data_IF_027594965663
#
_entry.id   IF_027594965663
#
_cell.length_a   1.000
_cell.length_b   1.000
_cell.length_c   1.000
_cell.angle_alpha   90.00
_cell.angle_beta   90.00
_cell.angle_gamma   90.00
#
_symmetry.space_group_name_H-M   'P 1'
#
loop_
_entity.id
_entity.type
_entity.pdbx_description
1 polymer ?
#
# COMPACT_ATOMS: atom_id res chain seq x y z
N UNK A 1 8.58 -18.85 28.38
CA UNK A 1 7.84 -18.84 27.59
C UNK A 1 8.50 -17.34 26.58
N UNK A 2 9.77 -17.19 26.09
CA UNK A 2 10.23 -15.51 26.29
C UNK A 2 11.05 -15.63 24.55
N UNK A 3 11.30 -17.03 24.24
CA UNK A 3 12.08 -17.42 22.85
C UNK A 3 11.60 -17.08 21.89
N UNK A 4 10.29 -17.42 21.53
CA UNK A 4 9.39 -17.04 20.20
C UNK A 4 9.61 -15.54 20.06
N UNK A 5 9.29 -14.52 21.33
CA UNK A 5 9.13 -12.98 20.51
C UNK A 5 10.33 -12.16 20.10
N UNK A 6 11.63 -13.14 20.14
CA UNK A 6 12.72 -12.16 19.61
C UNK A 6 12.90 -12.90 18.43
N UNK A 7 12.72 -14.10 18.10
CA UNK A 7 12.37 -14.48 16.82
C UNK A 7 11.66 -13.42 15.64
N UNK A 8 10.33 -13.46 16.56
CA UNK A 8 9.31 -13.06 15.57
C UNK A 8 9.74 -11.55 15.26
N UNK A 9 10.22 -10.44 16.12
CA UNK A 9 10.53 -9.31 15.82
C UNK A 9 11.97 -9.46 15.13
N UNK A 10 12.97 -10.41 14.69
CA UNK A 10 13.72 -10.48 13.92
C UNK A 10 13.04 -10.60 12.63
N UNK A 11 12.07 -11.46 12.21
CA UNK A 11 11.31 -11.53 10.77
C UNK A 11 10.76 -10.76 10.64
N UNK A 12 9.86 -9.86 11.88
CA UNK A 12 9.28 -8.58 10.96
C UNK A 12 10.31 -7.49 10.25
N UNK A 13 11.32 -7.21 11.11
CA UNK A 13 12.32 -6.43 10.79
C UNK A 13 12.78 -6.81 9.49
N UNK A 14 13.11 -8.21 9.13
CA UNK A 14 13.44 -8.79 7.45
C UNK A 14 12.51 -8.61 6.58
N UNK A 15 11.01 -8.57 6.71
CA UNK A 15 9.89 -7.90 6.32
C UNK A 15 10.12 -6.78 5.74
N UNK A 16 10.45 -5.67 6.80
CA UNK A 16 10.36 -4.37 6.31
C UNK A 16 11.45 -4.12 5.74
N UNK A 17 12.79 -4.65 6.04
CA UNK A 17 13.74 -4.51 4.92
C UNK A 17 14.00 -4.48 3.76
N UNK A 18 12.97 -5.88 3.71
CA UNK A 18 12.70 -6.74 1.99
C UNK A 18 11.55 -5.62 1.12
N UNK A 19 10.81 -4.93 1.93
CA UNK A 19 10.05 -3.77 1.54
C UNK A 19 10.18 -3.11 1.57
N UNK A 20 10.94 -2.44 2.04
CA UNK A 20 11.21 -0.85 1.66
C UNK A 20 12.15 -0.79 0.69
N UNK A 21 13.17 -1.58 0.44
CA UNK A 21 13.93 -1.93 -0.80
C UNK A 21 13.51 -2.16 -2.31
N UNK A 22 12.18 -2.56 -2.22
CA UNK A 22 11.41 -3.47 -3.07
C UNK A 22 10.43 -1.87 -4.02
N UNK A 23 9.98 -1.19 -2.86
CA UNK A 23 9.68 -0.29 -3.10
C UNK A 23 10.30 1.09 -3.49
N UNK A 24 11.66 1.07 -3.36
CA UNK A 24 12.58 2.30 -3.23
C UNK A 24 12.71 1.55 -4.75
N UNK A 25 12.84 0.09 -5.53
CA UNK A 25 13.52 -0.51 -6.95
C UNK A 25 12.09 -0.17 -7.16
N UNK A 26 10.85 -0.15 -7.34
CA UNK A 26 9.83 0.11 -7.87
C UNK A 26 9.66 1.49 -8.42
N UNK A 27 10.13 2.51 -7.90
CA UNK A 27 10.24 4.00 -8.11
C UNK A 27 11.40 4.38 -9.28
N UNK A 28 12.61 2.94 -9.11
CA UNK A 28 13.78 3.63 -9.84
C UNK A 28 13.61 2.73 -11.20
N UNK A 29 13.40 1.66 -11.40
CA UNK A 29 12.52 0.69 -12.36
C UNK A 29 12.03 0.09 -12.82
N UNK A 30 11.60 -0.34 -14.14
CA UNK A 30 10.16 -1.20 -14.29
C UNK A 30 10.48 -2.72 -13.83
N UNK A 31 8.86 -3.05 -13.19
CA UNK A 31 8.98 -4.23 -12.43
C UNK A 31 9.85 -5.44 -13.09
N UNK A 32 9.21 -5.17 -14.51
CA UNK A 32 10.22 -6.71 -15.27
C UNK A 32 11.72 -6.45 -15.26
N UNK A 33 12.49 -5.75 -14.58
CA UNK A 33 14.03 -5.55 -14.90
C UNK A 33 14.09 -6.08 -13.22
N UNK A 34 13.48 -5.88 -12.12
CA UNK A 34 13.68 -6.46 -10.81
C UNK A 34 13.74 -7.78 -10.51
N UNK A 35 15.03 -8.03 -9.77
CA UNK A 35 15.46 -9.49 -9.38
C UNK A 35 15.54 -9.88 -8.46
N UNK A 36 15.03 -11.20 -7.63
CA UNK A 36 15.37 -11.30 -6.68
C UNK A 36 17.02 -10.79 -6.15
N UNK A 37 17.60 -11.36 -7.10
CA UNK A 37 19.08 -11.35 -7.22
C UNK A 37 19.36 -9.50 -6.40
N UNK A 38 19.19 -8.70 -7.40
CA UNK A 38 18.94 -7.16 -6.62
C UNK A 38 18.37 -6.85 -5.79
N UNK A 39 17.41 -7.19 -5.53
CA UNK A 39 16.46 -6.95 -4.34
C UNK A 39 17.16 -7.20 -2.80
N UNK A 40 17.96 -8.68 -2.77
CA UNK A 40 18.63 -9.41 -2.09
C UNK A 40 20.18 -8.60 -1.42
N UNK A 41 20.39 -8.48 -2.74
CA UNK A 41 21.95 -7.54 -2.42
C UNK A 41 21.63 -5.97 -2.17
N UNK A 42 20.47 -4.94 -2.49
CA UNK A 42 20.23 -4.17 -1.94
C UNK A 42 20.12 -3.90 -0.29
N UNK A 43 19.13 -4.87 0.09
CA UNK A 43 18.61 -5.11 1.47
C UNK A 43 19.77 -5.76 2.25
N UNK A 44 20.91 -6.24 1.84
CA UNK A 44 21.49 -6.71 2.51
C UNK A 44 21.39 -7.91 3.46
N UNK A 45 20.23 -8.93 2.93
CA UNK A 45 19.86 -9.79 3.36
C UNK A 45 20.65 -11.11 2.25
N UNK A 46 20.58 -12.53 3.07
CA UNK A 46 20.64 -13.77 2.08
C UNK A 46 19.71 -13.82 1.21
N UNK A 47 19.76 -14.51 0.30
CA UNK A 47 18.66 -15.02 -0.53
C UNK A 47 17.86 -16.29 0.16
N UNK A 48 18.49 -16.91 0.71
CA UNK A 48 18.31 -17.87 1.98
C UNK A 48 17.00 -17.10 2.98
N UNK A 49 17.17 -16.13 2.59
CA UNK A 49 16.23 -15.49 3.71
C UNK A 49 15.01 -14.47 3.37
N UNK A 50 15.10 -14.55 1.78
CA UNK A 50 14.32 -13.86 1.28
C UNK A 50 13.23 -15.24 0.96
N UNK A 51 13.43 -16.00 0.46
CA UNK A 51 13.08 -17.18 0.47
C UNK A 51 12.36 -17.75 1.29
N UNK A 52 12.63 -17.70 2.71
CA UNK A 52 11.95 -17.74 4.02
C UNK A 52 10.36 -17.45 4.22
N UNK A 53 10.46 -15.69 3.44
CA UNK A 53 9.45 -15.18 3.85
C UNK A 53 7.93 -15.04 2.34
N UNK A 54 8.82 -15.41 1.44
CA UNK A 54 8.00 -15.10 -0.08
C UNK A 54 9.06 -16.26 -0.98
N UNK A 55 7.99 -16.62 -2.09
CA UNK A 55 8.46 -18.20 -2.96
C UNK A 55 9.01 -17.08 -4.66
N UNK A 56 8.20 -15.71 -4.91
CA UNK A 56 8.38 -15.41 -5.53
C UNK A 56 8.32 -13.67 -5.84
N UNK A 57 8.75 -12.40 -6.55
CA UNK A 57 8.27 -11.21 -6.73
C UNK A 57 6.95 -11.24 -6.37
N UNK A 58 6.22 -11.79 -7.43
CA UNK A 58 4.85 -11.53 -7.09
C UNK A 58 3.75 -11.89 -5.64
N UNK A 59 4.75 -12.44 -4.96
CA UNK A 59 4.43 -12.79 -3.72
C UNK A 59 4.26 -11.41 -3.03
N UNK A 60 5.42 -10.83 -3.22
CA UNK A 60 5.90 -9.51 -2.26
C UNK A 60 5.17 -8.65 -2.83
N UNK A 61 4.63 -8.59 -4.10
CA UNK A 61 3.86 -7.08 -4.72
C UNK A 61 2.39 -7.38 -4.38
N UNK A 62 2.43 -8.48 -4.22
CA UNK A 62 0.50 -9.12 -3.74
C UNK A 62 0.26 -8.40 -2.39
N UNK A 63 1.25 -9.05 -1.56
CA UNK A 63 1.17 -8.71 -0.28
C UNK A 63 1.31 -6.74 0.33
N UNK A 64 1.85 -6.60 -1.11
CA UNK A 64 1.76 -4.47 -0.72
C UNK A 64 0.93 -4.36 -1.18
N UNK A 65 0.22 -4.72 -2.38
CA UNK A 65 -1.20 -4.40 -3.05
C UNK A 65 -2.54 -4.35 -2.38
N UNK A 66 -2.32 -5.53 -1.40
CA UNK A 66 -3.64 -5.83 -0.53
C UNK A 66 -3.24 -5.27 0.57
N UNK A 67 -2.38 -4.59 1.26
CA UNK A 67 -2.51 -3.84 2.43
C UNK A 67 -2.64 -2.52 1.63
N UNK A 68 -1.81 -1.90 0.77
CA UNK A 68 -2.48 -0.60 0.02
C UNK A 68 -4.10 -0.98 -0.16
N UNK A 69 -4.85 -1.62 -0.78
CA UNK A 69 -6.19 -1.77 -0.75
C UNK A 69 -6.72 -1.93 0.31
N UNK A 70 -6.47 -2.13 1.10
CA UNK A 70 -7.18 -2.08 2.61
C UNK A 70 -7.25 -1.28 3.16
N UNK A 71 -5.55 -0.52 3.10
CA UNK A 71 -5.76 0.69 3.67
C UNK A 71 -6.43 1.95 2.99
N UNK A 72 -7.17 1.98 1.84
CA UNK A 72 -7.66 2.67 1.09
C UNK A 72 -9.17 2.49 1.73
N UNK A 73 -9.45 1.21 1.25
CA UNK A 73 -11.02 0.78 1.55
C UNK A 73 -11.17 1.21 3.37
N UNK A 74 -10.38 0.74 4.10
CA UNK A 74 -10.49 1.50 5.40
C UNK A 74 -10.66 2.80 5.62
N UNK A 75 -9.94 3.73 4.88
CA UNK A 75 -9.87 5.40 4.29
C UNK A 75 -11.70 5.55 4.20
N UNK A 76 -12.28 5.12 3.27
CA UNK A 76 -12.87 5.37 2.56
C UNK A 76 -14.08 4.56 3.12
N UNK A 77 -14.40 3.44 3.64
CA UNK A 77 -15.71 2.82 4.13
C UNK A 77 -16.74 4.04 4.52
N UNK A 78 -16.72 5.21 5.59
CA UNK A 78 -18.04 5.77 5.47
C UNK A 78 -17.91 6.53 4.47
N UNK A 79 -17.58 6.55 3.24
CA UNK A 79 -17.91 7.53 2.10
C UNK A 79 -18.96 6.83 1.08
N UNK A 80 -20.04 7.22 1.40
CA UNK A 80 -21.14 6.81 0.52
C UNK A 80 -20.63 7.41 -1.02
N UNK A 81 -20.88 6.73 -1.56
CA UNK A 81 -21.14 6.46 -3.33
C UNK A 81 -22.34 7.28 -3.54
N UNK A 82 -21.86 9.13 -4.05
CA UNK A 82 -23.42 9.28 -4.20
C UNK A 82 -23.82 8.52 -5.43
N UNK A 83 -25.34 8.20 -5.08
CA UNK A 83 -25.89 7.38 -6.50
C UNK A 83 -26.69 8.23 -7.37
N UNK A 84 -26.45 9.25 -7.44
CA UNK A 84 -26.60 10.24 -8.62
C UNK A 84 -25.68 11.31 -8.17
N UNK A 85 -24.59 11.88 -9.12
CA UNK A 85 -23.42 12.47 -8.96
C UNK A 85 -24.37 13.67 -9.01
N UNK A 86 -24.89 13.99 -10.18
CA UNK A 86 -25.73 15.02 -10.70
C UNK A 86 -26.97 15.95 -9.75
N UNK A 87 -27.39 15.09 -8.95
CA UNK A 87 -27.87 14.83 -7.91
C UNK A 87 -27.12 16.37 -6.63
N UNK A 88 -26.24 15.14 -6.32
CA UNK A 88 -25.27 15.70 -5.40
C UNK A 88 -24.79 17.17 -5.58
N UNK A 89 -24.01 17.66 -6.66
CA UNK A 89 -23.40 18.58 -7.46
C UNK A 89 -25.03 19.40 -7.79
N UNK A 90 -26.00 19.31 -7.64
CA UNK A 90 -27.21 20.18 -7.44
C UNK A 90 -27.45 20.80 -6.37
N UNK A 91 -27.45 20.04 -5.56
CA UNK A 91 -27.25 20.20 -3.77
C UNK A 91 -25.91 21.22 -3.37
N UNK A 92 -25.00 21.27 -4.35
CA UNK A 92 -24.02 22.61 -3.87
C UNK A 92 -23.98 23.55 -4.60
N UNK A 93 -24.90 23.38 -5.76
CA UNK A 93 -24.88 24.92 -6.77
C UNK A 93 -26.44 25.68 -6.12
N UNK A 94 -27.22 25.41 -5.27
CA UNK A 94 -28.56 26.04 -5.08
C UNK A 94 -28.41 26.67 -3.79
N UNK A 95 -27.55 26.64 -3.12
CA UNK A 95 -26.80 27.25 -1.91
C UNK A 95 -26.37 28.83 -2.14
N UNK A 96 -25.35 28.80 -3.52
CA UNK A 96 -24.86 29.98 -4.00
C UNK A 96 -25.97 31.34 -4.77
N UNK A 97 -27.13 30.69 -5.18
CA UNK A 97 -28.14 31.63 -6.11
C UNK A 97 -29.52 32.13 -5.17
N UNK A 98 -29.19 31.90 -3.92
CA UNK A 98 -30.74 32.76 -2.93
C UNK A 98 -30.66 33.33 -2.03
N UNK A 99 -29.26 33.83 -2.68
CA UNK A 99 -28.69 34.99 -1.35
C UNK A 99 -27.97 36.34 -2.15
N UNK A 100 -28.73 36.70 -3.17
CA UNK A 100 -28.75 37.64 -4.45
C UNK A 100 -30.10 38.69 -4.43
N UNK A 101 -30.99 38.59 -3.62
CA UNK A 101 -32.05 39.11 -3.69
C UNK A 101 -32.69 39.42 -1.98
N UNK A 102 -31.87 40.02 -1.41
CA UNK A 102 -32.08 40.96 -0.31
C UNK A 102 -30.92 41.82 -0.02
N UNK A 103 -31.59 42.64 -0.84
CA UNK A 103 -31.43 44.25 -0.28
C UNK A 103 -32.14 45.30 -1.45
#
# INVERSE_FOLDING_TARGET
MAENKKEDLRVQRTKEFIRKTFEEMICEMDYEQISVKELTQRAKINRKTFYLHYNTLDDLLLEIQNELAQNFIRRTQGLERPCDILATVARVKYHSILWTHCA
#
